data_IF_215234359677
#
_entry.id   IF_215234359677
#
_cell.length_a   1.000
_cell.length_b   1.000
_cell.length_c   1.000
_cell.angle_alpha   90.00
_cell.angle_beta   90.00
_cell.angle_gamma   90.00
#
_symmetry.space_group_name_H-M   'P 1'
#
loop_
_entity.id
_entity.type
_entity.pdbx_description
1 polymer ?
#
# COMPACT_ATOMS: atom_id res chain seq x y z
N UNK A 1 -12.04 -11.15 9.63
CA UNK A 1 -12.16 -10.34 8.87
C UNK A 1 -10.94 -9.19 8.12
N UNK A 2 -10.72 -9.68 6.89
CA UNK A 2 -10.01 -8.35 5.92
C UNK A 2 -10.40 -7.27 5.99
N UNK A 3 -10.52 -6.18 6.97
CA UNK A 3 -10.82 -5.34 6.68
C UNK A 3 -9.87 -4.10 5.76
N UNK A 4 -10.23 -3.55 4.35
CA UNK A 4 -9.32 -3.00 3.48
C UNK A 4 -8.87 -1.60 3.72
N UNK A 5 -10.03 -0.93 4.88
CA UNK A 5 -10.05 0.08 5.02
C UNK A 5 -10.60 -0.10 6.56
N UNK A 6 -9.96 1.10 7.24
CA UNK A 6 -10.26 1.80 8.94
C UNK A 6 -11.43 2.00 8.70
N UNK A 7 -12.30 1.48 9.77
CA UNK A 7 -13.83 1.79 10.10
C UNK A 7 -14.38 3.26 10.58
N UNK A 8 -13.15 3.74 11.17
CA UNK A 8 -13.11 4.76 11.36
C UNK A 8 -12.86 6.03 11.51
N UNK A 9 -11.44 6.05 10.43
CA UNK A 9 -11.25 7.62 9.85
C UNK A 9 -11.15 6.82 8.23
N UNK A 10 -11.25 6.16 7.71
CA UNK A 10 -11.44 5.42 5.94
C UNK A 10 -10.22 5.47 5.95
N UNK A 11 -9.21 5.48 6.45
CA UNK A 11 -7.67 5.08 6.08
C UNK A 11 -7.60 3.50 5.13
N UNK A 12 -6.69 3.63 4.32
CA UNK A 12 -6.87 2.20 3.98
C UNK A 12 -5.54 1.05 4.63
N UNK A 13 -6.22 -0.10 5.25
CA UNK A 13 -5.28 -0.52 6.41
C UNK A 13 -4.59 -1.42 5.77
N UNK A 14 -4.83 -1.86 4.18
CA UNK A 14 -4.30 -3.11 3.72
C UNK A 14 -2.72 -2.20 2.85
N UNK A 15 -2.26 -2.85 3.39
CA UNK A 15 -0.66 -3.06 3.10
C UNK A 15 -0.49 -3.58 1.95
N UNK A 16 0.07 -3.04 0.49
CA UNK A 16 0.60 -3.72 -0.07
C UNK A 16 1.49 -4.42 -0.53
N UNK A 17 1.68 -5.06 -1.93
CA UNK A 17 3.25 -5.23 -2.31
C UNK A 17 3.34 -4.85 -3.28
N UNK A 18 4.27 -4.37 -3.76
CA UNK A 18 5.35 -3.96 -4.95
C UNK A 18 5.10 -4.70 -6.21
N UNK A 19 4.00 -4.72 -7.70
CA UNK A 19 3.71 -5.59 -8.38
C UNK A 19 5.36 -5.64 -8.86
N UNK A 20 6.06 -4.72 -8.72
CA UNK A 20 7.80 -4.82 -9.66
C UNK A 20 8.59 -5.80 -8.63
N UNK A 21 8.35 -5.45 -7.64
CA UNK A 21 9.76 -5.87 -6.41
C UNK A 21 9.20 -6.66 -5.74
N UNK A 22 8.21 -7.01 -4.97
CA UNK A 22 7.05 -7.57 -4.17
C UNK A 22 7.52 -6.49 -2.86
N UNK A 23 8.19 -5.71 -2.82
CA UNK A 23 8.40 -4.96 -1.34
C UNK A 23 6.82 -4.44 -0.81
N UNK A 24 7.22 -4.45 0.79
CA UNK A 24 5.63 -3.78 1.24
C UNK A 24 5.85 -2.19 0.91
N UNK A 25 4.38 -2.11 1.05
CA UNK A 25 4.08 -0.68 0.09
C UNK A 25 3.06 -0.37 1.68
N UNK A 26 2.92 0.72 2.06
CA UNK A 26 2.24 1.40 2.88
C UNK A 26 1.12 1.82 1.78
N UNK A 27 -0.40 2.22 2.62
CA UNK A 27 -1.09 2.67 1.99
C UNK A 27 -1.02 4.00 1.33
N UNK A 28 -1.53 4.60 0.23
CA UNK A 28 -1.40 5.95 -0.23
C UNK A 28 0.19 6.23 -1.28
N UNK A 29 0.92 5.13 -0.82
CA UNK A 29 2.17 5.98 -1.48
C UNK A 29 2.15 6.00 -3.14
N UNK A 30 2.73 7.00 -3.46
CA UNK A 30 3.15 7.47 -5.00
C UNK A 30 4.00 6.31 -5.72
N UNK A 31 5.06 5.69 -5.21
CA UNK A 31 5.89 5.51 -5.45
C UNK A 31 6.77 3.92 -4.34
N UNK A 32 7.28 3.41 -4.64
CA UNK A 32 7.51 2.01 -4.05
C UNK A 32 9.38 2.83 -3.32
N UNK A 33 8.87 2.50 -2.09
CA UNK A 33 10.37 2.88 -1.24
C UNK A 33 11.57 2.31 -1.59
N UNK A 34 11.86 0.96 -2.15
CA UNK A 34 12.64 0.10 -2.58
C UNK A 34 13.04 0.01 -3.36
N UNK A 35 12.25 -0.02 -4.95
CA UNK A 35 12.41 0.22 -6.08
C UNK A 35 12.34 1.78 -6.63
N UNK A 36 11.41 2.34 -6.51
CA UNK A 36 11.51 3.59 -7.51
C UNK A 36 10.08 3.47 -8.24
N UNK A 37 9.30 1.93 -8.35
CA UNK A 37 8.48 1.71 -8.84
C UNK A 37 7.12 2.99 -8.81
N UNK A 38 6.69 3.65 -9.77
CA UNK A 38 5.51 4.50 -9.46
C UNK A 38 4.29 3.41 -9.45
N UNK A 39 3.58 3.55 -8.51
CA UNK A 39 2.32 3.14 -7.84
C UNK A 39 0.94 3.17 -8.07
N UNK A 40 1.04 4.74 -8.01
CA UNK A 40 -0.52 5.47 -8.25
C UNK A 40 -1.28 5.42 -9.32
#
# INVERSE_FOLDING_TARGET
>A
PNAKFCAGCGTPLQIGKCPKCGAQITPGAKFCPSCGQQLT
#
